data_IF_503729450070
#
_entry.id   IF_503729450070
#
_cell.length_a   1.000
_cell.length_b   1.000
_cell.length_c   1.000
_cell.angle_alpha   90.00
_cell.angle_beta   90.00
_cell.angle_gamma   90.00
#
_symmetry.space_group_name_H-M   'P 1'
#
loop_
_entity.id
_entity.type
_entity.pdbx_description
1 polymer ?
#
# COMPACT_ATOMS: atom_id res chain seq x y z
N UNK A 1 6.84 -31.12 -30.36
CA UNK A 1 6.89 -29.42 -30.74
C UNK A 1 6.63 -28.53 -30.11
N UNK A 2 7.50 -27.38 -30.25
CA UNK A 2 7.01 -26.01 -29.70
C UNK A 2 6.14 -25.44 -29.05
N UNK A 3 6.28 -25.54 -27.93
CA UNK A 3 5.98 -24.49 -26.91
C UNK A 3 6.31 -23.17 -27.31
N UNK A 4 5.98 -22.14 -28.36
CA UNK A 4 6.48 -21.29 -29.08
C UNK A 4 6.84 -20.55 -27.61
N UNK A 5 7.88 -19.53 -27.47
CA UNK A 5 8.36 -18.46 -26.74
C UNK A 5 7.27 -17.28 -27.22
N UNK A 6 6.48 -17.27 -26.13
CA UNK A 6 5.29 -16.35 -25.66
C UNK A 6 6.34 -14.94 -25.91
N UNK A 7 6.06 -13.92 -26.81
CA UNK A 7 6.04 -12.60 -26.22
C UNK A 7 6.58 -12.04 -24.52
N UNK A 8 6.18 -12.74 -23.85
CA UNK A 8 6.31 -12.55 -22.26
C UNK A 8 7.33 -12.83 -21.80
N UNK A 9 8.09 -14.29 -21.88
CA UNK A 9 9.51 -14.70 -21.90
C UNK A 9 10.55 -14.17 -22.65
N UNK A 10 10.54 -13.29 -23.12
CA UNK A 10 11.69 -12.51 -23.88
C UNK A 10 12.24 -11.22 -23.33
N UNK A 11 10.37 -11.03 -22.38
CA UNK A 11 10.67 -9.65 -21.64
C UNK A 11 11.96 -9.89 -20.39
N UNK A 12 11.80 -10.96 -19.66
CA UNK A 12 12.27 -11.02 -18.25
C UNK A 12 13.50 -11.83 -18.16
N UNK A 13 13.82 -12.29 -19.93
CA UNK A 13 15.32 -13.01 -19.49
C UNK A 13 16.40 -12.12 -20.30
N UNK A 14 16.62 -10.58 -19.71
CA UNK A 14 17.92 -9.76 -20.10
C UNK A 14 18.16 -9.97 -18.73
N UNK A 15 19.27 -11.16 -18.78
CA UNK A 15 20.16 -10.76 -18.27
C UNK A 15 20.96 -9.17 -17.66
N UNK A 16 20.60 -7.87 -18.85
CA UNK A 16 21.30 -6.65 -19.09
C UNK A 16 20.03 -5.57 -18.71
N UNK A 17 19.30 -5.83 -18.20
CA UNK A 17 18.90 -4.93 -17.71
C UNK A 17 19.40 -4.56 -16.32
N UNK A 18 19.44 -3.44 -16.19
CA UNK A 18 20.22 -2.55 -14.61
C UNK A 18 19.42 -2.46 -13.71
N UNK A 19 18.54 -3.36 -13.73
CA UNK A 19 17.62 -3.26 -12.30
C UNK A 19 18.74 -2.33 -10.67
N UNK A 20 18.26 -1.79 -10.13
CA UNK A 20 19.10 -1.69 -8.98
C UNK A 20 19.23 -3.01 -8.11
N UNK A 21 20.31 -3.55 -7.56
CA UNK A 21 21.05 -4.11 -6.92
C UNK A 21 20.43 -3.90 -5.44
N UNK A 22 19.11 -4.57 -5.62
CA UNK A 22 18.55 -4.47 -3.93
C UNK A 22 19.02 -5.48 -2.91
N UNK A 23 20.38 -5.19 -2.63
CA UNK A 23 20.72 -6.51 -1.55
C UNK A 23 19.70 -6.78 -0.24
N UNK A 24 19.82 -8.25 0.18
CA UNK A 24 18.87 -8.62 0.71
C UNK A 24 18.53 -8.39 1.92
N UNK A 25 18.76 -7.43 2.56
CA UNK A 25 18.75 -6.34 3.82
C UNK A 25 18.19 -5.10 3.70
N UNK A 26 18.35 -4.76 2.28
CA UNK A 26 17.69 -3.14 2.91
C UNK A 26 16.39 -2.62 2.50
N UNK A 27 16.02 -3.08 3.96
CA UNK A 27 13.84 -2.31 4.03
C UNK A 27 14.08 -1.07 3.93
N UNK A 28 14.37 -0.48 2.66
CA UNK A 28 13.90 0.53 2.18
C UNK A 28 12.53 1.01 2.36
N UNK A 29 12.00 1.40 2.82
CA UNK A 29 10.52 1.78 2.77
C UNK A 29 9.84 2.37 1.51
N UNK A 30 8.74 1.67 0.88
CA UNK A 30 8.55 2.27 0.00
C UNK A 30 8.03 3.94 -0.16
N UNK A 31 7.33 4.08 1.41
CA UNK A 31 6.89 5.29 1.50
C UNK A 31 7.84 6.42 1.31
N UNK A 32 9.06 5.75 1.69
CA UNK A 32 10.18 7.14 1.69
C UNK A 32 10.56 7.21 0.69
N UNK A 33 10.49 6.43 0.13
CA UNK A 33 11.08 6.58 -1.66
C UNK A 33 10.07 7.77 -1.98
N UNK A 34 8.87 7.35 -1.76
CA UNK A 34 7.43 8.13 -2.53
C UNK A 34 7.61 9.74 -1.99
N UNK A 35 8.02 9.70 -0.41
CA UNK A 35 8.04 11.01 0.25
C UNK A 35 9.39 11.65 -0.34
N UNK A 36 10.53 11.15 -1.04
CA UNK A 36 11.60 12.05 -1.09
C UNK A 36 11.42 12.60 -2.72
N UNK A 37 10.54 11.20 -3.57
CA UNK A 37 10.32 11.45 -4.91
C UNK A 37 9.19 12.75 -4.98
N UNK A 38 8.39 13.22 -3.68
CA UNK A 38 7.44 14.64 -3.65
C UNK A 38 8.67 15.82 -3.29
N UNK A 39 9.35 15.65 -2.75
CA UNK A 39 10.00 16.46 -2.15
C UNK A 39 10.78 17.06 -3.24
N UNK A 40 11.53 16.25 -3.99
CA UNK A 40 12.21 16.43 -5.07
C UNK A 40 11.41 17.52 -6.35
N UNK A 41 9.91 16.87 -6.63
CA UNK A 41 9.28 17.76 -7.46
C UNK A 41 8.78 19.23 -6.74
N UNK A 42 8.61 19.09 -5.62
CA UNK A 42 8.50 20.33 -5.00
C UNK A 42 9.75 21.38 -5.17
N UNK A 43 10.93 21.18 -4.80
CA UNK A 43 11.84 21.81 -5.23
C UNK A 43 12.14 21.92 -6.78
N UNK A 44 11.86 20.89 -7.64
CA UNK A 44 12.09 21.45 -9.09
C UNK A 44 11.07 22.57 -9.51
N UNK A 45 9.77 22.12 -8.90
CA UNK A 45 8.93 23.72 -8.88
C UNK A 45 9.12 24.60 -8.53
N UNK A 46 9.40 24.75 -7.31
CA UNK A 46 10.35 26.36 -6.32
C UNK A 46 11.59 26.70 -7.56
N UNK A 47 12.43 25.60 -7.71
CA UNK A 47 13.48 26.16 -8.81
C UNK A 47 13.05 26.90 -10.52
N UNK A 48 11.74 26.12 -10.55
CA UNK A 48 11.52 26.45 -11.62
C UNK A 48 11.13 27.91 -11.52
N UNK A 49 9.95 28.22 -10.33
CA UNK A 49 9.20 29.47 -10.51
C UNK A 49 10.40 30.48 -9.96
N UNK A 50 11.21 30.23 -9.52
CA UNK A 50 12.50 31.48 -9.36
C UNK A 50 13.16 31.63 -10.57
N UNK A 51 13.58 30.78 -11.37
CA UNK A 51 14.00 31.12 -12.39
C UNK A 51 12.88 32.00 -13.31
N UNK A 52 11.77 31.95 -13.20
CA UNK A 52 10.55 32.54 -14.08
C UNK A 52 10.97 33.98 -13.56
N UNK A 53 10.67 34.12 -12.06
CA UNK A 53 11.04 35.71 -11.71
C UNK A 53 12.38 35.91 -11.57
N UNK A 54 13.15 35.22 -12.60
CA UNK A 54 14.93 36.31 -12.71
C UNK A 54 15.03 36.06 -11.57
N UNK A 55 14.96 35.41 -10.56
CA UNK A 55 15.86 35.36 -9.90
C UNK A 55 17.42 34.89 -9.70
N UNK A 56 17.31 33.99 -10.57
CA UNK A 56 18.47 32.74 -10.86
C UNK A 56 19.26 32.88 -12.18
N UNK A 57 19.86 33.22 -12.75
CA UNK A 57 20.96 32.73 -13.87
C UNK A 57 20.85 31.60 -14.62
N UNK A 58 20.74 31.55 -15.54
CA UNK A 58 20.49 30.33 -16.65
C UNK A 58 21.15 29.51 -16.28
N UNK A 59 22.21 29.14 -16.15
CA UNK A 59 23.43 28.42 -16.28
C UNK A 59 23.04 27.62 -14.95
N UNK A 60 23.42 28.16 -13.26
CA UNK A 60 22.57 27.75 -12.37
C UNK A 60 21.54 26.98 -12.01
N UNK A 61 20.17 27.75 -13.13
CA UNK A 61 19.22 26.87 -13.24
C UNK A 61 19.48 25.51 -13.91
N UNK A 62 19.87 24.97 -15.17
CA UNK A 62 20.25 24.51 -15.81
C UNK A 62 20.81 23.15 -14.99
N UNK A 63 22.07 23.48 -14.18
CA UNK A 63 22.63 22.59 -13.48
C UNK A 63 22.01 21.87 -12.76
N UNK A 64 21.27 22.68 -11.30
CA UNK A 64 20.41 22.18 -10.80
C UNK A 64 19.12 21.38 -11.01
N UNK A 65 18.64 22.12 -11.84
CA UNK A 65 17.43 21.36 -12.67
C UNK A 65 17.78 19.63 -13.39
N UNK A 66 19.01 19.70 -13.79
CA UNK A 66 19.13 18.25 -14.39
C UNK A 66 19.80 17.65 -13.27
N UNK A 67 20.66 18.18 -12.08
CA UNK A 67 20.63 16.92 -11.38
C UNK A 67 19.24 16.52 -10.19
N UNK A 68 18.62 17.08 -10.19
CA UNK A 68 17.25 17.37 -9.75
C UNK A 68 16.33 16.19 -10.64
N UNK A 69 16.77 16.33 -11.82
CA UNK A 69 15.63 15.54 -12.99
C UNK A 69 16.22 13.82 -12.85
N UNK A 70 17.52 13.52 -12.63
CA UNK A 70 18.08 12.72 -12.27
C UNK A 70 17.73 12.16 -11.19
N UNK A 71 17.83 12.70 -10.76
CA UNK A 71 17.50 11.87 -8.95
C UNK A 71 15.96 11.65 -8.71
N UNK A 72 15.19 12.07 -9.78
CA UNK A 72 13.60 11.83 -9.79
C UNK A 72 13.56 10.75 -10.67
N UNK A 73 14.69 10.47 -11.48
CA UNK A 73 14.33 9.49 -12.54
C UNK A 73 15.05 7.43 -12.17
N UNK A 74 15.77 8.19 -10.55
CA UNK A 74 16.72 6.90 -10.10
C UNK A 74 15.19 6.64 -8.93
N UNK A 75 14.87 7.63 -8.63
CA UNK A 75 13.56 7.15 -7.55
C UNK A 75 12.32 6.21 -8.06
N UNK A 76 11.77 6.84 -9.41
CA UNK A 76 11.21 6.91 -9.88
C UNK A 76 11.32 4.71 -10.59
N UNK A 77 12.25 4.89 -10.99
CA UNK A 77 13.10 3.54 -11.36
C UNK A 77 12.94 2.41 -9.82
N UNK A 78 13.18 3.29 -8.71
CA UNK A 78 13.49 2.57 -7.61
C UNK A 78 12.00 1.83 -7.09
N UNK A 79 10.71 2.80 -7.13
CA UNK A 79 9.42 2.67 -6.79
C UNK A 79 9.05 1.54 -8.37
N UNK A 80 9.37 1.83 -9.33
CA UNK A 80 8.89 0.70 -10.33
C UNK A 80 9.56 -0.81 -10.14
N UNK A 81 10.61 -0.79 -9.59
CA UNK A 81 11.56 -2.13 -9.39
C UNK A 81 10.41 -3.12 -8.30
N UNK A 82 10.09 -1.91 -6.54
CA UNK A 82 9.54 -2.22 -5.79
C UNK A 82 7.97 -2.94 -6.79
N UNK A 83 7.40 -2.26 -7.33
CA UNK A 83 5.84 -2.56 -7.93
C UNK A 83 6.13 -4.27 -8.75
N UNK A 84 7.19 -3.89 -9.48
CA UNK A 84 7.44 -5.47 -10.39
C UNK A 84 7.60 -6.55 -9.04
N UNK A 85 8.46 -6.47 -8.55
CA UNK A 85 8.92 -7.24 -7.26
C UNK A 85 7.97 -7.88 -6.16
N UNK A 86 6.78 -6.92 -5.90
CA UNK A 86 5.35 -7.23 -6.05
C UNK A 86 4.48 -7.61 -6.74
N UNK A 87 4.22 -7.63 -7.83
CA UNK A 87 3.43 -8.07 -8.83
C UNK A 87 4.38 -9.87 -9.13
N UNK A 88 5.74 -9.89 -9.04
CA UNK A 88 6.32 -10.90 -8.98
C UNK A 88 5.96 -11.92 -7.53
N UNK A 89 6.14 -11.37 -6.46
CA UNK A 89 5.95 -12.22 -5.59
C UNK A 89 4.13 -12.73 -5.54
N UNK A 90 3.40 -12.29 -5.87
CA UNK A 90 1.95 -12.52 -5.84
C UNK A 90 1.76 -13.28 -7.00
N UNK A 91 2.50 -13.21 -8.59
CA UNK A 91 2.43 -14.27 -9.11
C UNK A 91 3.40 -15.30 -8.83
N UNK A 92 4.66 -15.67 -8.33
CA UNK A 92 5.36 -16.20 -7.83
C UNK A 92 4.67 -18.06 -8.11
N UNK A 93 5.39 -18.81 -8.76
CA UNK A 93 5.32 -20.08 -8.55
C UNK A 93 5.32 -20.96 -7.57
N UNK A 94 6.18 -20.11 -6.51
CA UNK A 94 6.32 -20.57 -4.96
C UNK A 94 5.06 -20.19 -4.73
N UNK A 95 4.46 -19.09 -4.46
CA UNK A 95 3.28 -18.57 -3.82
C UNK A 95 1.98 -19.50 -4.31
N UNK A 96 1.72 -19.94 -5.43
CA UNK A 96 0.80 -20.26 -6.17
C UNK A 96 1.01 -22.02 -5.86
N UNK A 97 1.97 -22.46 -5.64
CA UNK A 97 2.03 -23.67 -5.27
C UNK A 97 1.93 -23.65 -3.72
N UNK A 98 2.62 -23.02 -2.94
CA UNK A 98 2.01 -22.82 -1.38
C UNK A 98 0.07 -22.69 -1.22
N UNK A 99 -0.43 -22.18 -2.02
CA UNK A 99 -1.99 -22.55 -2.29
C UNK A 99 -2.27 -23.42 -2.95
N UNK A 100 -1.36 -24.27 -3.00
CA UNK A 100 -1.98 -25.82 -4.03
C UNK A 100 -1.90 -26.57 -2.77
N UNK A 101 -0.54 -26.63 -2.40
CA UNK A 101 -0.10 -27.43 -1.06
C UNK A 101 -1.25 -26.96 -0.24
N UNK A 102 -1.43 -26.06 0.53
CA UNK A 102 -2.79 -25.73 1.27
C UNK A 102 -3.91 -26.36 0.93
N UNK A 103 -4.49 -26.09 -0.40
CA UNK A 103 -5.52 -26.57 -0.35
C UNK A 103 -6.20 -27.95 -0.43
N UNK A 104 -5.10 -28.46 -0.90
CA UNK A 104 -4.94 -30.08 -0.91
C UNK A 104 -4.58 -30.88 0.46
N UNK A 105 -4.11 -30.15 1.59
CA UNK A 105 -3.71 -30.75 2.49
C UNK A 105 -5.50 -30.41 3.78
N UNK A 106 -6.21 -29.31 3.01
CA UNK A 106 -7.17 -28.97 3.59
C UNK A 106 -8.35 -29.48 3.96
N UNK A 107 -9.10 -29.81 5.05
CA UNK A 107 -10.34 -30.68 5.28
C UNK A 107 -11.25 -29.80 5.45
N UNK A 108 -12.17 -28.93 4.54
CA UNK A 108 -13.43 -28.23 4.85
C UNK A 108 -14.33 -28.72 5.43
N UNK A 109 -14.09 -30.44 6.07
CA UNK A 109 -14.81 -30.81 7.15
C UNK A 109 -14.55 -30.33 8.60
N UNK A 110 -13.60 -29.98 8.86
CA UNK A 110 -13.17 -29.22 10.30
C UNK A 110 -13.80 -28.20 10.57
N UNK A 111 -14.88 -28.46 11.71
CA UNK A 111 -15.15 -26.91 12.27
C UNK A 111 -14.58 -25.73 12.98
N UNK A 112 -13.29 -26.49 12.85
CA UNK A 112 -11.79 -25.90 13.98
C UNK A 112 -11.01 -25.78 13.26
N UNK A 113 -10.66 -24.85 12.54
CA UNK A 113 -9.14 -24.48 12.19
C UNK A 113 -7.55 -24.22 13.47
N UNK A 114 -6.82 -25.33 13.74
CA UNK A 114 -6.25 -25.78 14.23
C UNK A 114 -5.28 -24.37 14.03
N UNK A 115 -4.02 -24.12 15.25
CA UNK A 115 -2.53 -22.88 15.00
C UNK A 115 -1.85 -23.30 13.89
N UNK A 116 -1.91 -24.65 13.79
CA UNK A 116 -0.88 -24.58 12.57
C UNK A 116 -1.18 -24.26 11.36
N UNK A 117 -2.72 -24.96 11.06
CA UNK A 117 -3.46 -23.75 10.17
C UNK A 117 -3.71 -22.62 9.94
N UNK A 118 -3.72 -21.90 11.17
CA UNK A 118 -4.08 -20.31 11.47
C UNK A 118 -2.34 -19.51 10.85
N UNK A 119 -1.33 -20.07 11.46
CA UNK A 119 -0.28 -19.71 11.06
C UNK A 119 -0.27 -19.98 9.08
N UNK A 120 -0.38 -20.79 8.51
CA UNK A 120 -0.70 -21.03 7.17
C UNK A 120 -1.37 -20.36 6.31
N UNK A 121 -2.51 -20.17 6.89
CA UNK A 121 -3.07 -19.14 6.12
C UNK A 121 -2.93 -17.81 6.11
N UNK A 122 -1.90 -17.09 7.56
CA UNK A 122 -1.58 -16.08 7.42
C UNK A 122 -0.48 -15.96 6.78
N UNK A 123 0.42 -16.71 6.49
CA UNK A 123 1.49 -16.79 5.84
C UNK A 123 0.98 -16.83 4.09
N UNK A 124 -0.21 -17.01 3.79
CA UNK A 124 -0.97 -16.99 2.26
C UNK A 124 -1.56 -15.99 2.16
N UNK A 125 -2.20 -15.17 3.41
CA UNK A 125 -2.99 -14.12 2.97
C UNK A 125 -2.06 -12.49 3.18
N UNK A 126 -1.47 -12.30 4.03
CA UNK A 126 -0.44 -11.42 4.50
C UNK A 126 0.95 -11.37 3.97
N UNK A 127 0.58 -10.21 2.95
CA UNK A 127 2.03 -10.19 2.71
C UNK A 127 3.39 -9.92 3.29
N UNK A 128 2.17 -8.60 4.31
CA UNK A 128 3.40 -7.76 5.16
C UNK A 128 2.64 -7.63 6.80
N UNK A 129 3.38 -7.75 7.86
CA UNK A 129 2.69 -7.15 8.92
C UNK A 129 3.67 -6.45 9.50
N UNK A 130 3.62 -4.82 9.57
CA UNK A 130 4.48 -4.22 10.27
C UNK A 130 3.97 -3.84 11.70
N UNK A 131 4.63 -4.17 12.64
CA UNK A 131 4.16 -3.74 14.15
C UNK A 131 4.88 -2.59 14.54
N UNK A 132 4.52 -1.63 14.57
CA UNK A 132 4.94 -0.32 15.50
C UNK A 132 5.17 -0.28 16.80
N UNK A 133 6.18 -0.19 17.38
CA UNK A 133 6.43 0.34 18.98
C UNK A 133 5.15 1.72 19.40
N UNK A 134 4.79 1.37 20.48
CA UNK A 134 4.01 2.73 21.47
C UNK A 134 4.88 3.68 20.94
N UNK A 135 4.72 4.78 20.92
CA UNK A 135 5.22 6.23 20.97
C UNK A 135 4.29 7.57 22.38
N UNK A 136 5.39 7.23 22.90
CA UNK A 136 4.82 8.08 24.63
C UNK A 136 4.49 6.74 25.67
N UNK A 137 5.53 6.88 26.42
CA UNK A 137 5.18 6.20 27.64
C UNK A 137 4.13 5.73 28.62
N UNK A 138 3.26 5.74 27.50
CA UNK A 138 1.31 5.34 28.28
C UNK A 138 0.92 4.87 27.53
N UNK A 139 0.92 3.35 27.80
CA UNK A 139 -0.04 2.34 26.93
C UNK A 139 -0.45 2.46 25.83
N UNK A 140 0.07 2.80 24.45
CA UNK A 140 -1.21 3.00 23.63
C UNK A 140 -1.28 1.42 22.55
N UNK A 141 -2.54 1.26 22.09
CA UNK A 141 -2.43 0.47 21.48
C UNK A 141 -1.50 0.03 20.32
N UNK A 142 -0.67 -1.46 20.24
CA UNK A 142 0.60 -1.19 19.20
C UNK A 142 -0.12 -1.17 17.44
N UNK A 143 0.50 -0.19 17.11
CA UNK A 143 0.00 0.18 15.77
C UNK A 143 0.21 -0.70 14.75
N UNK A 144 -0.40 -1.85 14.27
CA UNK A 144 -0.07 -3.07 13.85
C UNK A 144 -0.83 -2.51 11.73
N UNK A 145 0.24 -2.09 10.93
CA UNK A 145 -0.72 -2.13 9.64
C UNK A 145 0.09 -3.42 9.09
N UNK A 146 -0.98 -3.45 8.28
CA UNK A 146 -0.60 -5.22 7.59
C UNK A 146 -1.24 -4.59 5.82
N UNK A 147 -0.48 -5.34 4.73
CA UNK A 147 -0.87 -5.73 3.49
C UNK A 147 -1.22 -7.13 3.35
N UNK A 148 -2.14 -7.17 2.55
CA UNK A 148 -2.53 -8.87 2.21
C UNK A 148 -2.17 -8.61 0.71
N UNK A 149 -2.09 -10.05 0.17
CA UNK A 149 -2.74 -10.51 -1.05
C UNK A 149 -3.43 -10.45 -2.02
N UNK A 150 -3.31 -10.59 -3.16
CA UNK A 150 -4.60 -10.23 -3.87
C UNK A 150 -5.18 -11.28 -3.82
N UNK A 151 -6.70 -11.72 -4.03
CA UNK A 151 -7.83 -10.95 -4.14
C UNK A 151 -7.98 -10.31 -2.47
N UNK A 152 -7.87 -11.01 -1.87
CA UNK A 152 -7.80 -10.77 0.01
C UNK A 152 -8.09 -9.20 0.14
N UNK A 153 -7.30 -8.40 -0.48
CA UNK A 153 -7.15 -7.11 0.34
C UNK A 153 -8.53 -6.05 -0.45
N UNK A 154 -9.21 -6.29 -1.39
CA UNK A 154 -10.35 -6.18 -2.01
C UNK A 154 -11.72 -6.87 -1.26
N UNK A 155 -11.54 -8.19 -0.96
CA UNK A 155 -12.86 -8.56 0.00
C UNK A 155 -12.58 -8.04 1.61
N UNK A 156 -11.07 -7.59 1.87
CA UNK A 156 -11.54 -6.81 3.69
C UNK A 156 -11.93 -5.36 3.19
N UNK A 157 -11.74 -4.44 1.95
CA UNK A 157 -12.13 -3.05 2.21
C UNK A 157 -13.48 -3.25 1.81
N UNK A 158 -13.81 -3.94 1.16
CA UNK A 158 -15.10 -4.54 0.92
C UNK A 158 -15.96 -4.41 1.99
N UNK A 159 -15.66 -5.45 2.90
CA UNK A 159 -16.40 -5.91 4.32
C UNK A 159 -15.87 -4.77 5.12
N UNK A 160 -15.46 -4.07 5.61
CA UNK A 160 -15.00 -2.89 6.20
C UNK A 160 -15.95 -1.78 5.69
N UNK A 161 -16.30 -1.61 4.59
CA UNK A 161 -16.75 -0.56 3.96
C UNK A 161 -18.44 -0.90 4.47
N UNK A 162 -18.91 -2.59 3.71
CA UNK A 162 -20.07 -2.60 4.60
C UNK A 162 -19.88 -2.44 6.09
N UNK A 163 -19.58 -2.91 6.77
CA UNK A 163 -19.77 -2.48 8.45
C UNK A 163 -19.63 -0.58 8.86
N UNK A 164 -18.53 -0.08 7.68
CA UNK A 164 -18.84 1.56 8.00
C UNK A 164 -20.12 2.13 8.08
N UNK A 165 -21.33 1.09 6.80
CA UNK A 165 -22.92 1.67 6.35
C UNK A 165 -23.24 1.60 7.27
N UNK A 166 -23.03 -0.09 7.87
CA UNK A 166 -24.03 -0.09 9.25
C UNK A 166 -24.35 0.41 10.46
N UNK A 167 -22.67 1.23 10.78
CA UNK A 167 -22.74 1.84 12.02
C UNK A 167 -23.07 3.18 11.69
N UNK A 168 -23.07 4.10 10.55
CA UNK A 168 -23.39 5.30 10.22
C UNK A 168 -25.47 5.13 10.00
N UNK A 169 -26.07 3.77 9.63
CA UNK A 169 -27.81 3.77 9.80
C UNK A 169 -28.12 3.38 11.48
N UNK A 170 -27.36 3.46 12.43
CA UNK A 170 -27.55 3.11 14.05
C UNK A 170 -27.80 4.19 14.42
N UNK A 171 -27.43 5.65 13.94
CA UNK A 171 -27.47 7.24 14.31
C UNK A 171 -28.57 7.96 13.80
N UNK A 172 -30.06 7.48 14.28
CA UNK A 172 -30.70 8.51 13.71
C UNK A 172 -32.13 7.62 14.87
N UNK A 173 -31.90 8.14 15.91
CA UNK A 173 -32.76 8.46 16.69
C UNK A 173 -33.30 9.20 16.72
N UNK A 174 -34.24 10.08 15.94
CA UNK A 174 -34.94 11.37 15.85
C UNK A 174 -35.62 11.51 17.10
N UNK A 175 -35.02 12.52 17.60
CA UNK A 175 -35.43 13.35 18.90
C UNK A 175 -36.63 13.74 18.84
N UNK A 176 -38.02 13.41 19.19
CA UNK A 176 -39.16 13.79 19.01
C UNK A 176 -39.33 14.93 19.80
N UNK A 177 -39.38 16.25 19.66
CA UNK A 177 -39.39 17.44 20.42
C UNK A 177 -40.61 17.47 20.46
N UNK A 178 -41.14 17.87 21.93
CA UNK A 178 -42.54 17.62 22.68
C UNK A 178 -42.67 18.83 22.34
N UNK A 179 -43.67 19.29 21.39
CA UNK A 179 -44.21 20.61 22.03
C UNK A 179 -45.18 20.52 22.89
N UNK A 180 -45.27 21.29 24.01
CA UNK A 180 -46.16 22.02 24.79
C UNK A 180 -46.57 22.63 24.55
N UNK A 181 -47.53 23.61 23.84
CA UNK A 181 -48.39 24.52 24.12
C UNK A 181 -48.93 24.70 25.41
N UNK A 182 -48.85 26.12 25.97
CA UNK A 182 -49.06 26.35 27.70
C UNK A 182 -50.82 26.78 27.34
N UNK A 183 -51.18 26.53 28.37
CA UNK A 183 -52.56 27.17 28.37
C UNK A 183 -53.18 28.49 28.93
N UNK A 184 -53.78 29.23 28.15
CA UNK A 184 -53.91 30.61 28.65
C UNK A 184 -55.21 30.44 29.88
N UNK A 185 -54.93 31.23 30.47
CA UNK A 185 -55.95 31.58 32.22
C UNK A 185 -56.25 33.06 32.08
N UNK A 186 -57.84 33.20 31.71
CA UNK A 186 -58.48 33.90 31.76
C UNK A 186 -59.60 33.71 32.73
N UNK A 187 -59.63 34.94 33.84
CA UNK A 187 -60.77 35.68 34.74
C UNK A 187 -59.70 36.65 35.83
#
# INVERSE_FOLDING_TARGET
ERLKQSRWTTGTSQKGANFPHFGENAKIDPSRAKDKLKINQEKQSKLTDAYLENLLGEDVYREKITSLRHEEESLKKLLAGYELREIERERSEGYINRVKDFLDEHDDSKERIDFATKKELARLLFKNIKIAPAIGGSLPPKRISFSLFAPFNFLFSETERKLQCQKNQKVTKICQKKSTSGPSAVK
#
